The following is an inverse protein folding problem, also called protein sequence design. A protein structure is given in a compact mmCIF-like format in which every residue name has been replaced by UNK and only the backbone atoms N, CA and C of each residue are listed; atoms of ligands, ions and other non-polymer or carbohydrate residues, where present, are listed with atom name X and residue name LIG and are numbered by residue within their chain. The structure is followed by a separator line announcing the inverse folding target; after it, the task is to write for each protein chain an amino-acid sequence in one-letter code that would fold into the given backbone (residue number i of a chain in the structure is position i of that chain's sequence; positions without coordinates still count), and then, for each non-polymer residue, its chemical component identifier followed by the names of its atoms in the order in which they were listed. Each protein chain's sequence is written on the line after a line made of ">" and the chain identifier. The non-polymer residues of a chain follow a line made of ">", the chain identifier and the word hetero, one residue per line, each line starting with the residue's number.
data_IF_600764511738
#
_entry.id   IF_600764511738
#
_cell.length_a   1.000
_cell.length_b   1.000
_cell.length_c   1.000
_cell.angle_alpha   90.00
_cell.angle_beta   90.00
_cell.angle_gamma   90.00
#
_symmetry.space_group_name_H-M   'P 1'
#
loop_
_entity.id
_entity.type
_entity.pdbx_description
1 polymer ?
#
# COMPACT_ATOMS: atom_id res chain seq x y z
N UNK A 1 13.74 -14.56 21.82
CA UNK A 1 13.78 -13.58 20.99
C UNK A 1 12.22 -13.16 21.08
N UNK A 2 11.81 -12.04 21.39
CA UNK A 2 10.50 -11.34 21.36
C UNK A 2 10.30 -11.11 20.33
N UNK A 3 8.47 -11.30 19.85
CA UNK A 3 8.04 -11.26 18.74
C UNK A 3 7.61 -9.35 18.66
N UNK A 4 8.70 -8.87 18.13
CA UNK A 4 8.16 -7.65 18.02
C UNK A 4 7.32 -7.45 16.98
N UNK A 5 6.78 -8.20 15.74
CA UNK A 5 5.88 -8.35 15.02
C UNK A 5 4.58 -7.83 15.14
N UNK A 6 3.87 -8.12 16.90
CA UNK A 6 2.67 -8.59 16.48
C UNK A 6 1.74 -7.50 16.96
N UNK A 7 2.04 -5.86 17.09
CA UNK A 7 1.26 -4.70 17.11
C UNK A 7 1.66 -3.72 16.55
N UNK A 8 1.88 -3.48 14.97
CA UNK A 8 1.77 -2.47 14.42
C UNK A 8 0.39 -2.44 13.80
N UNK A 9 0.07 -1.31 14.60
CA UNK A 9 -2.11 -1.33 14.61
C UNK A 9 -2.18 -1.71 13.20
N UNK A 10 -2.89 -2.52 13.34
CA UNK A 10 -4.18 -2.83 12.19
C UNK A 10 -4.48 -1.52 11.44
N UNK A 11 -3.96 -1.12 10.44
CA UNK A 11 -4.68 0.10 9.61
C UNK A 11 -5.02 1.36 10.93
N UNK A 12 -4.89 2.53 10.66
CA UNK A 12 -5.54 3.85 11.10
C UNK A 12 -7.01 3.51 10.87
N UNK A 13 -7.57 4.33 11.39
CA UNK A 13 -9.67 4.31 11.16
C UNK A 13 -9.69 4.74 10.11
N UNK A 14 -9.01 5.91 9.65
CA UNK A 14 -9.10 6.55 8.40
C UNK A 14 -8.15 6.04 6.96
N UNK A 15 -7.49 5.18 7.19
CA UNK A 15 -7.44 4.12 6.44
C UNK A 15 -7.80 3.20 6.01
N UNK A 16 -8.25 2.49 7.02
CA UNK A 16 -9.60 1.90 6.68
C UNK A 16 -10.75 2.00 6.41
N UNK A 17 -11.45 3.23 6.40
CA UNK A 17 -12.48 3.75 5.89
C UNK A 17 -12.25 4.01 4.46
N UNK A 18 -11.35 4.44 4.14
CA UNK A 18 -10.68 5.00 2.81
C UNK A 18 -10.85 3.40 2.03
N UNK A 19 -10.32 2.09 2.38
CA UNK A 19 -10.17 1.13 2.13
C UNK A 19 -11.82 0.82 1.77
N UNK A 20 -12.33 0.03 2.69
CA UNK A 20 -13.73 -0.30 2.51
C UNK A 20 -14.48 1.15 1.62
N UNK A 21 -14.25 2.17 1.50
CA UNK A 21 -14.95 2.92 0.70
C UNK A 21 -14.90 2.16 -0.93
N UNK A 22 -13.48 2.43 -1.14
CA UNK A 22 -12.99 2.09 -2.58
C UNK A 22 -13.45 0.20 -2.47
N UNK A 23 -13.47 -0.39 -1.81
CA UNK A 23 -14.44 -1.69 -1.80
C UNK A 23 -15.58 -1.92 -2.21
N UNK A 24 -16.28 -0.71 -1.70
CA UNK A 24 -17.60 -0.44 -1.99
C UNK A 24 -18.08 0.17 -2.98
N UNK A 25 -17.00 1.26 -3.41
CA UNK A 25 -17.44 1.81 -5.07
C UNK A 25 -16.86 0.15 -6.67
N UNK A 26 -15.89 -0.75 -6.22
CA UNK A 26 -16.15 -1.46 -6.95
C UNK A 26 -16.83 -3.00 -6.85
N UNK A 27 -17.59 -3.06 -5.68
CA UNK A 27 -18.99 -4.13 -5.17
C UNK A 27 -19.96 -3.54 -6.11
N UNK A 28 -20.21 -2.09 -5.81
CA UNK A 28 -21.02 -1.52 -6.25
C UNK A 28 -21.31 -1.63 -7.99
N UNK A 29 -19.81 -1.76 -8.81
CA UNK A 29 -20.19 -1.24 -9.98
C UNK A 29 -19.92 -0.26 -10.69
N UNK A 30 -19.70 0.84 -9.74
CA UNK A 30 -19.68 2.34 -10.00
C UNK A 30 -18.06 2.33 -10.66
N UNK A 31 -16.93 1.58 -9.99
CA UNK A 31 -16.13 1.50 -10.55
C UNK A 31 -15.56 0.19 -11.30
N UNK A 32 -14.89 0.24 -12.25
CA UNK A 32 -15.05 -0.74 -13.55
C UNK A 32 -14.10 -0.79 -14.44
N UNK A 33 -13.71 -2.01 -15.11
CA UNK A 33 -12.43 -1.69 -16.17
C UNK A 33 -11.07 -1.77 -14.96
N UNK A 34 -10.26 -2.79 -15.61
CA UNK A 34 -9.08 -2.68 -15.18
C UNK A 34 -8.18 -1.98 -15.11
N UNK A 35 -7.99 -1.00 -16.00
CA UNK A 35 -7.39 0.64 -15.82
C UNK A 35 -8.00 1.72 -14.73
N UNK A 36 -8.93 1.76 -14.81
CA UNK A 36 -9.87 2.24 -13.73
C UNK A 36 -9.88 1.96 -12.44
N UNK A 37 -9.72 0.93 -12.32
CA UNK A 37 -9.43 0.03 -10.95
C UNK A 37 -8.29 0.29 -10.88
N UNK A 38 -7.08 0.47 -11.56
CA UNK A 38 -5.47 0.08 -10.99
C UNK A 38 -5.19 1.88 -10.80
N UNK A 39 -5.44 2.68 -11.98
CA UNK A 39 -5.37 4.46 -11.29
C UNK A 39 -5.82 4.77 -9.99
N UNK A 40 -7.19 3.99 -9.46
CA UNK A 40 -7.67 4.31 -8.52
C UNK A 40 -7.09 3.57 -7.45
N UNK A 41 -6.58 2.29 -7.85
CA UNK A 41 -5.71 1.57 -6.60
C UNK A 41 -4.44 2.24 -6.61
N UNK A 42 -3.78 2.87 -7.15
CA UNK A 42 -2.71 3.81 -7.08
C UNK A 42 -2.96 4.96 -6.40
N UNK A 43 -4.14 5.64 -6.70
CA UNK A 43 -4.31 6.97 -5.90
C UNK A 43 -4.87 6.31 -4.50
N UNK A 44 -5.74 5.42 -3.89
CA UNK A 44 -5.92 5.03 -2.72
C UNK A 44 -3.86 4.83 -1.92
N UNK A 45 -3.33 4.30 -2.37
CA UNK A 45 -2.68 3.86 -2.08
C UNK A 45 -1.56 5.34 -1.58
N UNK A 46 -1.28 6.08 -2.49
CA UNK A 46 -0.65 7.74 -1.98
C UNK A 46 -1.36 8.55 -1.09
N UNK A 47 -2.46 8.60 -0.89
CA UNK A 47 -3.11 8.73 0.10
C UNK A 47 -2.83 8.45 1.19
N UNK A 48 -2.74 7.16 1.43
CA UNK A 48 -2.49 6.19 2.59
C UNK A 48 -1.09 6.74 2.96
N UNK A 49 -0.03 6.70 1.75
CA UNK A 49 1.58 6.90 2.13
C UNK A 49 1.33 8.25 2.72
N UNK A 50 0.79 9.34 1.73
CA UNK A 50 0.45 10.48 2.08
C UNK A 50 0.07 11.22 3.43
N UNK A 51 -0.70 10.51 3.80
CA UNK A 51 -1.37 10.68 5.71
C UNK A 51 -0.13 9.73 6.67
N UNK A 52 0.78 9.43 5.93
CA UNK A 52 1.41 8.63 7.26
C UNK A 52 3.00 9.59 6.84
N UNK A 53 2.95 10.75 7.13
CA UNK A 53 3.59 11.66 6.88
C UNK A 53 4.80 11.14 8.59
N UNK A 54 6.15 11.11 8.28
CA UNK A 54 7.36 11.41 8.90
C UNK A 54 7.73 9.61 9.78
N UNK A 55 6.75 9.05 8.75
CA UNK A 55 6.77 7.39 9.25
C UNK A 55 8.40 6.75 8.55
N UNK A 56 9.11 5.61 9.32
CA UNK A 56 10.49 4.92 8.69
C UNK A 56 9.64 3.76 7.62
N UNK A 57 10.07 4.13 6.12
CA UNK A 57 10.16 3.42 5.11
C UNK A 57 9.52 1.85 5.74
N UNK A 58 9.66 1.12 6.47
CA UNK A 58 9.71 0.13 7.35
C UNK A 58 8.00 -0.19 7.38
N UNK A 59 7.41 0.79 8.52
CA UNK A 59 6.05 1.07 8.71
C UNK A 59 5.11 1.28 7.15
N UNK A 60 5.60 2.35 6.16
CA UNK A 60 5.42 2.66 5.34
C UNK A 60 5.29 1.05 3.99
N UNK A 61 5.66 0.50 4.40
CA UNK A 61 5.46 -0.90 3.48
C UNK A 61 4.63 -1.63 4.54
N UNK A 62 4.95 -1.53 6.06
CA UNK A 62 4.03 -2.22 6.60
C UNK A 62 2.45 -2.12 6.63
N UNK A 63 1.98 -0.63 6.73
CA UNK A 63 0.71 -0.34 6.22
C UNK A 63 0.11 -0.63 4.76
N UNK A 64 1.07 -0.24 3.46
CA UNK A 64 0.45 -0.47 2.12
C UNK A 64 0.49 -2.09 1.94
N UNK A 65 1.08 -2.84 2.90
CA UNK A 65 0.92 -4.37 2.73
C UNK A 65 -0.28 -5.21 3.63
N UNK A 66 -0.33 -4.34 4.92
CA UNK A 66 -2.24 -4.19 5.60
C UNK A 66 -3.07 -3.94 4.65
N UNK A 67 -2.97 -2.81 4.27
CA UNK A 67 -4.50 -2.36 3.14
C UNK A 67 -4.12 -3.27 2.10
N UNK A 68 -2.97 -3.79 0.98
CA UNK A 68 -3.35 -4.60 0.06
C UNK A 68 -3.63 -6.19 0.18
N UNK A 69 -3.75 -6.76 1.80
CA UNK A 69 -4.33 -8.10 2.51
C UNK A 69 -5.74 -7.64 2.74
N UNK A 70 -6.06 -6.53 2.90
CA UNK A 70 -7.43 -6.34 2.99
C UNK A 70 -8.06 -6.30 1.85
N UNK A 71 -7.87 -5.64 0.66
CA UNK A 71 -8.26 -5.79 -0.77
C UNK A 71 -7.98 -7.19 -1.30
N UNK A 72 -7.31 -7.79 -0.70
CA UNK A 72 -6.98 -9.77 -1.44
C UNK A 72 -8.28 -10.22 -0.93
N UNK A 73 -8.69 -10.16 0.13
CA UNK A 73 -9.74 -10.59 0.99
C UNK A 73 -11.18 -9.85 1.06
N UNK A 74 -11.87 -8.70 0.17
CA UNK A 74 -12.52 -8.11 -0.01
C UNK A 74 -13.07 -8.06 -1.37
N UNK A 75 -11.65 -8.01 -2.00
CA UNK A 75 -11.85 -8.33 -3.58
C UNK A 75 -11.10 -9.14 -4.76
N UNK A 76 -11.20 -10.42 -3.89
CA UNK A 76 -10.28 -11.82 -4.64
C UNK A 76 -9.83 -11.73 -6.34
N UNK A 77 -11.40 -11.42 -6.72
CA UNK A 77 -11.23 -11.35 -8.52
C UNK A 77 -10.23 -10.28 -9.23
N UNK A 78 -10.46 -9.18 -8.30
CA UNK A 78 -9.88 -7.47 -8.86
C UNK A 78 -8.39 -8.35 -8.98
N UNK A 79 -7.98 -8.83 -9.76
CA UNK A 79 -6.22 -8.80 -10.09
C UNK A 79 -5.79 -7.47 -10.42
N UNK A 80 -6.58 -6.63 -11.17
CA UNK A 80 -5.72 -5.15 -11.61
C UNK A 80 -5.43 -4.34 -9.99
N UNK A 81 -6.34 -4.29 -9.16
CA UNK A 81 -5.90 -3.44 -7.75
C UNK A 81 -4.88 -4.26 -7.07
N UNK A 82 -4.56 -6.00 -7.44
CA UNK A 82 -3.85 -7.01 -6.11
C UNK A 82 -2.60 -5.97 -7.08
N UNK A 83 -2.03 -6.34 -8.48
CA UNK A 83 -0.95 -6.10 -9.02
C UNK A 83 -0.52 -4.85 -9.02
N UNK A 84 -1.29 -3.85 -8.77
CA UNK A 84 -0.94 -2.33 -8.46
C UNK A 84 -0.44 -2.43 -7.09
N UNK A 85 -0.94 -2.61 -6.23
CA UNK A 85 -0.67 -2.61 -4.54
C UNK A 85 0.98 -3.60 -4.98
N UNK A 86 1.23 -4.80 -5.32
CA UNK A 86 2.40 -5.28 -5.80
C UNK A 86 3.72 -4.59 -6.13
N UNK A 87 2.97 -3.77 -7.51
CA UNK A 87 3.96 -3.04 -7.94
C UNK A 87 4.28 -1.43 -7.47
N UNK A 88 3.65 -0.97 -6.43
CA UNK A 88 3.79 -0.03 -5.36
C UNK A 88 4.92 -0.22 -4.49
N UNK A 89 4.52 -1.78 -3.72
CA UNK A 89 5.55 -2.09 -3.11
C UNK A 89 6.87 -2.18 -3.51
N UNK A 90 7.17 -2.76 -4.66
CA UNK A 90 8.10 -2.94 -5.27
C UNK A 90 8.91 -1.59 -5.46
N UNK A 91 8.37 -0.57 -6.02
CA UNK A 91 9.10 0.81 -6.42
C UNK A 91 9.46 1.40 -4.71
N UNK A 92 8.49 1.44 -3.70
CA UNK A 92 9.06 1.47 -2.07
C UNK A 92 9.90 0.96 -1.83
N UNK A 93 10.11 -0.13 -2.59
CA UNK A 93 11.71 -1.10 -2.12
C UNK A 93 12.73 -1.16 -2.79
N UNK A 94 12.47 -0.70 -4.30
CA UNK A 94 13.93 -0.08 -5.24
C UNK A 94 14.49 1.11 -4.67
N UNK A 95 13.77 1.97 -4.35
CA UNK A 95 13.74 3.63 -3.93
C UNK A 95 14.59 3.31 -2.43
N UNK A 96 14.33 2.72 -1.70
CA UNK A 96 14.93 2.53 -0.62
C UNK A 96 16.27 2.13 -0.56
N UNK A 97 16.33 0.90 -1.76
CA UNK A 97 17.92 0.01 -2.07
C UNK A 97 18.83 1.39 -2.81
N UNK A 98 18.16 2.19 -3.37
CA UNK A 98 18.66 3.20 -4.70
C UNK A 98 19.63 4.47 -3.24
N UNK A 99 18.54 4.68 -2.57
CA UNK A 99 19.00 5.62 -1.39
C UNK A 99 20.31 5.08 -0.88
N UNK A 100 20.21 3.91 0.27
CA UNK A 100 21.54 3.19 0.69
C UNK A 100 22.70 2.95 -0.07
N UNK A 101 22.51 2.77 -1.44
CA UNK A 101 23.36 2.34 -2.28
C UNK A 101 24.15 3.90 -3.17
N UNK A 102 22.88 5.37 -3.10
CA UNK A 102 24.26 6.42 -3.27
C UNK A 102 24.37 6.69 -1.77
N UNK A 103 24.23 6.41 -0.58
CA UNK A 103 24.72 7.21 0.51
C UNK A 103 26.45 6.45 0.45
N UNK A 104 26.25 5.20 0.74
CA UNK A 104 27.44 4.38 0.27
C UNK A 104 28.70 4.78 -0.76
N UNK A 105 28.24 5.44 -1.63
CA UNK A 105 29.18 6.02 -2.82
C UNK A 105 29.34 7.27 -2.31
N UNK A 106 29.01 8.51 -1.82
CA UNK A 106 29.24 9.44 -1.19
C UNK A 106 30.07 9.38 0.15
N UNK A 107 30.02 8.19 0.73
CA UNK A 107 30.90 8.14 1.59
C UNK A 107 32.62 7.18 1.54
N UNK A 108 32.44 6.77 0.79
CA UNK A 108 34.14 6.32 -0.48
C UNK A 108 34.69 7.24 -0.81
#
# INVERSE_FOLDING_TARGET
>A
MAPLESKLNELDEKTMDSVVKFVSTIRSGKLRGSKNIAIATVDLLEQIISDAENTNALALISKVRAAGRTLVKALPAELSAHNMVRRVLRAVRDEQRSHANQVMLVLS
#
